data_IF_952514030972
#
_entry.id   IF_952514030972
#
_cell.length_a   1.000
_cell.length_b   1.000
_cell.length_c   1.000
_cell.angle_alpha   90.00
_cell.angle_beta   90.00
_cell.angle_gamma   90.00
#
_symmetry.space_group_name_H-M   'P 1'
#
loop_
_entity.id
_entity.type
_entity.pdbx_description
1 polymer ?
#
# COMPACT_ATOMS: atom_id res chain seq x y z
N UNK A 1 25.31 -22.44 -50.20
CA UNK A 1 25.50 -21.33 -49.35
C UNK A 1 25.01 -21.41 -48.19
N UNK A 2 26.07 -20.76 -47.26
CA UNK A 2 26.06 -20.30 -46.35
C UNK A 2 25.41 -19.17 -45.82
N UNK A 3 24.35 -18.94 -45.39
CA UNK A 3 24.56 -17.45 -44.35
C UNK A 3 23.21 -17.92 -43.76
N UNK A 4 23.20 -17.85 -41.89
CA UNK A 4 23.29 -16.88 -41.31
C UNK A 4 22.29 -15.85 -41.08
N UNK A 5 21.33 -16.60 -39.90
CA UNK A 5 20.02 -16.04 -39.17
C UNK A 5 20.39 -16.22 -37.64
N UNK A 6 20.71 -15.72 -37.14
CA UNK A 6 21.40 -15.04 -35.40
C UNK A 6 20.38 -15.62 -35.01
N UNK A 7 20.34 -16.10 -33.54
CA UNK A 7 19.21 -17.06 -32.78
C UNK A 7 18.86 -15.53 -31.47
N UNK A 8 19.59 -14.31 -31.94
CA UNK A 8 19.48 -13.29 -30.84
C UNK A 8 18.01 -12.74 -30.92
N UNK A 9 17.49 -12.52 -31.99
CA UNK A 9 16.14 -11.68 -32.24
C UNK A 9 14.86 -12.96 -31.60
N UNK A 10 14.89 -14.20 -31.16
CA UNK A 10 14.00 -15.08 -30.94
C UNK A 10 14.32 -15.55 -28.89
N UNK A 11 15.53 -14.49 -28.61
CA UNK A 11 15.50 -14.67 -27.24
C UNK A 11 15.33 -13.84 -26.50
N UNK A 12 14.77 -12.27 -27.91
CA UNK A 12 14.63 -10.82 -26.79
C UNK A 12 12.86 -11.13 -26.51
N UNK A 13 12.50 -11.51 -27.71
CA UNK A 13 10.72 -11.67 -27.68
C UNK A 13 10.29 -12.34 -26.12
N UNK A 14 11.45 -13.60 -26.09
CA UNK A 14 11.14 -14.66 -25.03
C UNK A 14 11.32 -14.00 -23.76
N UNK A 15 12.38 -12.79 -23.55
CA UNK A 15 12.84 -12.31 -22.10
C UNK A 15 11.68 -10.79 -21.89
N UNK A 16 11.17 -10.34 -23.25
CA UNK A 16 10.49 -8.87 -22.85
C UNK A 16 8.78 -9.73 -22.42
N UNK A 17 8.35 -11.00 -23.27
CA UNK A 17 7.15 -11.73 -22.68
C UNK A 17 7.40 -12.29 -21.15
N UNK A 18 8.21 -12.18 -21.03
CA UNK A 18 8.28 -12.97 -19.32
C UNK A 18 8.49 -11.63 -18.22
N UNK A 19 9.12 -10.43 -19.00
CA UNK A 19 9.53 -9.78 -17.95
C UNK A 19 7.78 -8.66 -17.09
N UNK A 20 6.77 -9.11 -18.53
CA UNK A 20 5.40 -8.48 -18.38
C UNK A 20 4.26 -9.08 -17.74
N UNK A 21 4.64 -10.35 -16.92
CA UNK A 21 3.79 -11.35 -16.11
C UNK A 21 4.03 -11.57 -14.67
N UNK A 22 5.51 -11.98 -14.72
CA UNK A 22 5.93 -11.64 -13.15
C UNK A 22 5.66 -10.28 -12.29
N UNK A 23 5.96 -9.10 -13.08
CA UNK A 23 5.39 -7.68 -12.67
C UNK A 23 4.03 -7.64 -11.97
N UNK A 24 3.48 -8.19 -12.88
CA UNK A 24 1.98 -7.84 -13.04
C UNK A 24 1.63 -8.58 -11.82
N UNK A 25 1.97 -10.12 -11.21
CA UNK A 25 1.73 -11.01 -10.28
C UNK A 25 2.33 -10.36 -9.45
N UNK A 26 3.26 -9.84 -9.13
CA UNK A 26 4.20 -9.54 -7.63
C UNK A 26 3.22 -7.76 -7.55
N UNK A 27 3.30 -7.04 -8.35
CA UNK A 27 1.98 -5.90 -8.53
C UNK A 27 0.50 -6.71 -7.71
N UNK A 28 0.01 -7.56 -8.39
CA UNK A 28 -1.04 -8.13 -7.54
C UNK A 28 -1.13 -8.79 -6.36
N UNK A 29 -0.13 -8.91 -5.95
CA UNK A 29 0.42 -9.62 -4.58
C UNK A 29 0.46 -8.60 -3.53
N UNK A 30 1.19 -7.41 -4.15
CA UNK A 30 1.25 -6.57 -3.25
C UNK A 30 0.31 -5.69 -2.69
N UNK A 31 -1.09 -5.70 -4.16
CA UNK A 31 -1.84 -4.79 -3.59
C UNK A 31 -2.68 -5.98 -2.35
N UNK A 32 -3.14 -6.79 -2.94
CA UNK A 32 -3.95 -8.13 -2.23
C UNK A 32 -3.49 -7.95 -0.83
N UNK A 33 -1.96 -8.69 -0.88
CA UNK A 33 -1.69 -8.65 0.88
C UNK A 33 -0.82 -7.62 1.75
N UNK A 34 -0.45 -6.74 1.02
CA UNK A 34 0.28 -5.49 1.40
C UNK A 34 -0.45 -3.99 1.64
N UNK A 35 -1.03 -3.77 0.63
CA UNK A 35 -1.65 -2.68 0.63
C UNK A 35 -3.59 -2.99 1.09
N UNK A 36 -4.01 -3.47 1.34
CA UNK A 36 -5.45 -3.65 1.14
C UNK A 36 -5.68 -4.27 2.80
N UNK A 37 -4.44 -4.75 3.01
CA UNK A 37 -4.30 -5.72 4.46
C UNK A 37 -3.79 -4.04 5.55
N UNK A 38 -2.63 -3.07 5.08
CA UNK A 38 -2.34 -1.78 5.74
C UNK A 38 -3.54 -1.12 5.40
N UNK A 39 -4.20 -0.56 4.52
CA UNK A 39 -5.82 -0.02 4.62
C UNK A 39 -6.56 -0.50 5.68
N UNK A 40 -6.91 -1.46 5.46
CA UNK A 40 -7.77 -2.01 6.52
C UNK A 40 -7.12 -1.63 8.08
N UNK A 41 -5.68 -1.96 8.23
CA UNK A 41 -5.65 -1.81 9.45
C UNK A 41 -5.90 -0.08 9.91
N UNK A 42 -4.99 0.75 9.09
CA UNK A 42 -5.48 2.52 8.94
C UNK A 42 -6.99 2.18 9.30
N UNK A 43 -7.87 1.83 8.34
CA UNK A 43 -9.08 2.21 8.77
C UNK A 43 -9.85 1.97 10.12
N UNK A 44 -9.70 0.91 10.16
CA UNK A 44 -9.68 0.24 11.88
C UNK A 44 -9.21 1.24 12.95
N UNK A 45 -8.57 1.85 13.01
CA UNK A 45 -7.51 2.56 13.87
C UNK A 45 -8.57 3.62 13.66
N UNK A 46 -8.90 4.08 12.26
CA UNK A 46 -9.58 5.65 12.30
C UNK A 46 -10.33 5.45 12.83
N UNK A 47 -11.24 4.42 12.48
CA UNK A 47 -13.11 4.07 13.49
C UNK A 47 -12.48 4.01 14.85
N UNK A 48 -11.68 3.52 15.28
CA UNK A 48 -11.52 3.03 16.65
C UNK A 48 -11.39 4.24 17.41
N UNK A 49 -10.12 5.60 16.63
CA UNK A 49 -10.14 6.87 17.01
C UNK A 49 -11.55 7.54 17.26
N UNK A 50 -12.05 7.54 15.86
CA UNK A 50 -13.61 8.31 15.84
C UNK A 50 -14.24 8.27 17.14
N UNK A 51 -14.50 6.80 17.16
CA UNK A 51 -15.95 6.15 18.63
C UNK A 51 -15.16 6.57 19.62
N UNK A 52 -13.78 6.89 20.12
CA UNK A 52 -13.14 7.23 21.34
C UNK A 52 -13.73 8.83 21.70
N UNK A 53 -13.65 9.32 20.36
CA UNK A 53 -13.89 10.94 20.24
C UNK A 53 -15.05 11.40 20.27
N UNK A 54 -16.43 10.21 20.12
CA UNK A 54 -17.70 10.53 20.14
C UNK A 54 -17.52 10.64 21.52
N UNK A 55 -17.07 9.13 22.14
CA UNK A 55 -17.29 8.87 23.49
C UNK A 55 -17.30 10.10 24.60
N UNK A 56 -15.88 10.54 24.35
CA UNK A 56 -15.31 11.58 24.71
C UNK A 56 -15.98 13.10 24.73
N UNK A 57 -16.38 13.28 23.39
CA UNK A 57 -17.40 14.47 23.14
C UNK A 57 -18.71 14.36 24.39
N UNK A 58 -19.54 12.65 24.55
CA UNK A 58 -20.97 12.58 24.69
C UNK A 58 -20.24 12.88 26.77
N UNK A 59 -19.07 13.20 26.70
CA UNK A 59 -18.51 13.67 28.37
C UNK A 59 -17.13 13.96 27.98
N UNK A 60 -17.30 15.48 28.23
CA UNK A 60 -15.98 16.29 27.85
C UNK A 60 -15.25 16.61 29.59
N UNK A 61 -16.30 15.94 30.77
CA UNK A 61 -15.34 16.73 31.88
C UNK A 61 -14.59 14.94 32.38
N UNK A 62 -14.87 14.12 31.60
CA UNK A 62 -14.05 12.67 31.84
C UNK A 62 -12.95 12.98 31.27
N UNK A 63 -11.56 12.90 32.06
CA UNK A 63 -10.03 12.88 31.64
C UNK A 63 -9.94 11.11 31.19
N UNK A 64 -10.63 10.38 31.90
CA UNK A 64 -10.04 8.87 30.90
C UNK A 64 -10.60 8.88 29.86
N UNK A 65 -11.76 9.31 28.97
CA UNK A 65 -12.18 9.57 27.87
C UNK A 65 -11.14 10.40 27.03
N UNK A 66 -11.08 11.38 27.43
CA UNK A 66 -10.04 12.40 26.52
C UNK A 66 -8.95 11.64 26.19
N UNK A 67 -8.69 10.96 27.57
CA UNK A 67 -6.76 10.13 27.27
C UNK A 67 -6.94 9.66 26.30
N UNK A 68 -8.48 8.13 26.05
CA UNK A 68 -8.78 7.46 25.13
C UNK A 68 -8.24 7.78 24.21
N UNK A 69 -9.25 9.12 24.27
CA UNK A 69 -8.87 9.40 22.24
C UNK A 69 -7.78 10.17 22.46
N UNK A 70 -6.81 10.78 22.64
CA UNK A 70 -5.89 11.38 22.69
C UNK A 70 -4.65 10.30 22.45
N UNK A 71 -5.02 8.70 22.84
CA UNK A 71 -3.63 7.69 22.77
C UNK A 71 -4.19 6.95 21.34
N UNK A 72 -5.59 6.64 21.37
CA UNK A 72 -6.40 6.61 19.67
C UNK A 72 -5.70 6.86 18.94
N UNK A 73 -6.03 8.68 18.43
CA UNK A 73 -5.08 9.50 17.76
C UNK A 73 -3.46 9.37 17.00
N UNK A 74 -2.96 9.11 18.51
CA UNK A 74 -1.26 8.70 18.36
C UNK A 74 -1.31 7.96 17.28
N UNK A 75 -2.10 6.81 18.06
CA UNK A 75 -1.89 5.29 17.37
C UNK A 75 -2.05 5.47 16.08
N UNK A 76 -3.08 6.36 15.48
CA UNK A 76 -3.24 6.54 13.59
C UNK A 76 -1.97 7.49 13.25
N UNK A 77 -1.50 8.67 13.88
CA UNK A 77 -0.88 9.35 13.77
C UNK A 77 0.56 8.76 13.29
N UNK A 78 0.48 7.27 14.30
CA UNK A 78 1.92 6.71 14.21
C UNK A 78 1.99 6.11 12.55
N UNK A 79 0.99 5.72 12.08
CA UNK A 79 0.74 4.91 10.71
C UNK A 79 0.93 5.77 9.45
N UNK A 80 0.67 7.19 9.71
CA UNK A 80 1.14 8.32 8.98
C UNK A 80 2.81 8.02 7.99
N UNK A 81 3.76 7.52 8.19
CA UNK A 81 4.49 7.45 7.34
C UNK A 81 4.32 6.06 6.65
N UNK A 82 3.97 5.11 7.26
CA UNK A 82 3.71 3.68 6.43
C UNK A 82 3.09 4.14 5.29
N UNK A 83 1.25 4.83 5.57
CA UNK A 83 0.94 5.09 4.45
C UNK A 83 1.36 5.82 3.34
N UNK A 84 2.28 7.03 3.42
CA UNK A 84 3.24 7.82 2.73
C UNK A 84 4.26 6.25 2.18
N UNK A 85 4.45 5.98 2.80
CA UNK A 85 5.53 5.22 1.74
C UNK A 85 4.81 3.97 1.06
N UNK A 86 3.78 3.64 1.39
CA UNK A 86 2.73 2.78 0.47
C UNK A 86 2.74 3.66 -1.16
N UNK A 87 2.09 4.79 -0.64
CA UNK A 87 1.66 6.08 -1.70
C UNK A 87 2.95 6.28 -2.66
N UNK A 88 4.15 6.28 -2.12
CA UNK A 88 5.42 6.38 -3.11
C UNK A 88 5.54 5.31 -3.94
N UNK A 89 5.65 4.24 -3.03
CA UNK A 89 6.06 2.69 -3.91
C UNK A 89 4.60 2.31 -5.01
N UNK A 90 3.47 2.97 -5.01
CA UNK A 90 2.34 2.58 -6.07
C UNK A 90 2.39 3.79 -7.14
N UNK A 91 3.18 5.40 -6.41
CA UNK A 91 3.67 5.59 -7.70
C UNK A 91 4.83 5.65 -8.33
N UNK A 92 5.83 4.98 -7.64
CA UNK A 92 6.93 4.54 -8.85
C UNK A 92 6.50 2.92 -9.56
N UNK A 93 5.89 2.33 -8.96
CA UNK A 93 5.23 1.06 -10.06
C UNK A 93 4.19 1.42 -11.25
N UNK A 94 3.31 2.59 -10.69
CA UNK A 94 2.50 3.41 -11.61
C UNK A 94 3.73 4.11 -13.25
N UNK A 95 4.49 4.25 -12.53
CA UNK A 95 5.33 5.14 -13.89
C UNK A 95 6.04 4.28 -14.29
N UNK A 96 6.76 2.61 -13.56
CA UNK A 96 7.21 1.87 -14.02
C UNK A 96 6.23 0.82 -14.96
N UNK A 97 5.06 0.98 -14.72
CA UNK A 97 4.49 0.16 -15.81
C UNK A 97 4.09 1.22 -17.17
N UNK A 98 4.33 2.12 -17.29
CA UNK A 98 4.42 3.24 -18.30
C UNK A 98 2.89 4.29 -18.54
N UNK A 99 3.33 4.96 -17.15
CA UNK A 99 2.56 6.26 -17.16
C UNK A 99 2.02 7.15 -18.25
#
# INVERSE_FOLDING_TARGET
MNDGITPMAARNADTVARVDNSDLLQLGHYVEESLLGELSRVHHKAQACLDRYHDWQADQTDLQRRTGFVLAFYELLDLYPQLHKMGTDLADLREDLGG
#
